data_IF_772996430076
#
_entry.id   IF_772996430076
#
_cell.length_a   1.000
_cell.length_b   1.000
_cell.length_c   1.000
_cell.angle_alpha   90.00
_cell.angle_beta   90.00
_cell.angle_gamma   90.00
#
_symmetry.space_group_name_H-M   'P 1'
#
loop_
_entity.id
_entity.type
_entity.pdbx_description
1 polymer ?
#
# COMPACT_ATOMS: atom_id res chain seq x y z
N UNK A 1 -18.82 3.37 -6.83
CA UNK A 1 -19.58 1.67 -7.65
C UNK A 1 -19.11 0.53 -7.08
N UNK A 2 -17.67 0.27 -6.38
CA UNK A 2 -17.57 -1.05 -6.13
C UNK A 2 -18.22 -1.24 -5.24
N UNK A 3 -19.73 -0.67 -4.33
CA UNK A 3 -20.50 -1.27 -3.35
C UNK A 3 -21.23 -2.23 -3.60
N UNK A 4 -21.62 -1.98 -4.96
CA UNK A 4 -22.89 -3.25 -5.14
C UNK A 4 -23.07 -4.83 -5.31
N UNK A 5 -21.84 -5.20 -5.74
CA UNK A 5 -21.78 -6.16 -6.40
C UNK A 5 -21.32 -7.08 -4.66
N UNK A 6 -21.06 -6.68 -3.46
CA UNK A 6 -21.03 -7.35 -2.35
C UNK A 6 -22.15 -7.05 -1.78
N UNK A 7 -23.20 -6.13 -1.83
CA UNK A 7 -24.78 -6.32 -1.16
C UNK A 7 -25.05 -7.06 0.06
N UNK A 8 -24.83 -8.82 -0.92
CA UNK A 8 -25.25 -9.72 -0.36
C UNK A 8 -24.57 -10.70 0.98
N UNK A 9 -23.35 -10.04 0.53
CA UNK A 9 -22.27 -10.64 1.61
C UNK A 9 -22.29 -9.36 2.74
N UNK A 10 -22.56 -8.26 2.68
CA UNK A 10 -22.09 -7.49 4.27
C UNK A 10 -23.75 -7.22 4.35
N UNK A 11 -25.09 -8.07 3.73
CA UNK A 11 -26.30 -7.82 4.55
C UNK A 11 -26.40 -7.58 5.67
N UNK A 12 -26.35 -8.48 6.29
CA UNK A 12 -25.94 -8.79 7.53
C UNK A 12 -24.77 -8.56 8.29
N UNK A 13 -23.96 -7.83 8.37
CA UNK A 13 -22.46 -7.75 8.66
C UNK A 13 -22.41 -6.31 8.78
N UNK A 14 -22.78 -4.63 8.48
CA UNK A 14 -22.69 -3.81 8.35
C UNK A 14 -21.99 -3.02 9.28
N UNK A 15 -21.42 -3.40 10.26
CA UNK A 15 -20.38 -3.17 10.96
C UNK A 15 -19.05 -3.55 10.26
N UNK A 16 -19.28 -4.42 9.35
CA UNK A 16 -17.74 -4.76 8.35
C UNK A 16 -17.59 -3.86 7.07
N UNK A 17 -18.60 -3.02 6.71
CA UNK A 17 -18.63 -1.93 5.68
C UNK A 17 -17.88 -1.06 6.09
N UNK A 18 -17.14 -0.70 5.22
CA UNK A 18 -16.04 0.97 5.53
C UNK A 18 -14.37 0.00 5.65
N UNK A 19 -13.83 1.11 6.63
CA UNK A 19 -12.87 1.10 7.14
C UNK A 19 -12.38 -0.55 7.81
N UNK A 20 -13.24 -1.03 8.38
CA UNK A 20 -12.80 -2.32 9.15
C UNK A 20 -12.49 -3.47 8.32
N UNK A 21 -12.99 -3.24 6.89
CA UNK A 21 -12.75 -4.53 6.17
C UNK A 21 -12.95 -4.51 4.94
N UNK A 22 -14.51 -4.01 4.41
CA UNK A 22 -14.79 -3.88 2.99
C UNK A 22 -13.92 -3.34 2.27
N UNK A 23 -13.42 -1.92 2.54
CA UNK A 23 -12.15 -1.15 1.85
C UNK A 23 -11.18 -2.01 1.27
N UNK A 24 -10.63 -2.76 2.42
CA UNK A 24 -9.32 -3.57 2.28
C UNK A 24 -9.69 -4.40 0.71
N UNK A 25 -10.86 -5.26 1.03
CA UNK A 25 -11.06 -5.87 0.13
C UNK A 25 -11.53 -5.17 -1.08
N UNK A 26 -11.97 -4.14 -1.45
CA UNK A 26 -12.36 -3.44 -2.64
C UNK A 26 -10.84 -3.01 -3.12
N UNK A 27 -10.68 -2.28 -2.40
CA UNK A 27 -8.79 -1.84 -2.92
C UNK A 27 -8.19 -3.10 -3.39
N UNK A 28 -7.46 -4.32 -2.38
CA UNK A 28 -6.66 -4.84 -2.87
C UNK A 28 -7.44 -5.94 -4.19
N UNK A 29 -8.60 -5.83 -4.80
CA UNK A 29 -9.20 -6.65 -5.45
C UNK A 29 -8.89 -5.87 -6.86
N UNK A 30 -9.22 -4.30 -6.71
CA UNK A 30 -8.62 -3.51 -7.47
C UNK A 30 -7.12 -3.60 -7.90
N UNK A 31 -6.29 -2.75 -7.12
CA UNK A 31 -5.04 -3.08 -7.37
C UNK A 31 -4.75 -4.27 -7.92
N UNK A 32 -4.80 -5.22 -7.54
CA UNK A 32 -4.71 -6.85 -7.98
C UNK A 32 -5.02 -7.36 -9.69
N UNK A 33 -6.16 -6.65 -9.77
CA UNK A 33 -6.90 -6.59 -11.13
C UNK A 33 -5.86 -5.67 -12.24
N UNK A 34 -5.69 -4.67 -11.93
CA UNK A 34 -4.76 -3.24 -12.27
C UNK A 34 -3.47 -4.59 -13.05
N UNK A 35 -3.22 -5.10 -12.12
CA UNK A 35 -1.16 -5.98 -12.08
C UNK A 35 -1.75 -6.81 -13.47
N UNK A 36 -2.77 -7.80 -12.80
CA UNK A 36 -3.17 -9.33 -13.58
C UNK A 36 -3.67 -8.36 -14.98
N UNK A 37 -4.34 -7.65 -15.20
CA UNK A 37 -4.86 -7.13 -16.74
C UNK A 37 -3.63 -6.31 -17.57
N UNK A 38 -2.17 -6.33 -16.90
CA UNK A 38 -1.25 -5.58 -17.32
C UNK A 38 -1.24 -4.37 -17.70
N UNK A 39 -1.64 -3.79 -16.43
CA UNK A 39 -1.72 -2.04 -17.03
C UNK A 39 -0.19 -1.77 -16.69
N UNK A 40 0.45 -2.09 -15.58
CA UNK A 40 1.65 -1.66 -15.77
C UNK A 40 2.70 -2.00 -16.89
N UNK A 41 2.31 -2.85 -17.66
CA UNK A 41 2.87 -3.60 -18.86
C UNK A 41 2.74 -2.40 -19.87
N UNK A 42 1.41 -1.97 -19.98
CA UNK A 42 0.93 -1.02 -20.56
C UNK A 42 1.60 0.56 -20.47
N UNK A 43 2.09 0.43 -18.97
CA UNK A 43 2.25 2.38 -18.45
C UNK A 43 3.37 2.12 -17.27
N UNK A 44 4.06 1.73 -17.91
CA UNK A 44 5.61 1.62 -17.18
C UNK A 44 6.17 2.15 -16.11
N UNK A 45 5.46 3.44 -16.87
CA UNK A 45 6.18 4.77 -15.73
C UNK A 45 5.02 5.31 -14.73
N UNK A 46 4.09 4.68 -14.54
CA UNK A 46 2.95 4.98 -13.42
C UNK A 46 3.32 3.85 -12.36
N UNK A 47 2.71 5.19 -11.14
CA UNK A 47 2.82 4.36 -10.01
C UNK A 47 1.72 5.21 -9.29
N UNK A 48 1.56 3.78 -8.46
CA UNK A 48 0.10 4.04 -7.35
C UNK A 48 0.59 3.86 -6.04
N UNK A 49 -0.43 4.52 -5.59
CA UNK A 49 -0.15 4.73 -3.95
C UNK A 49 -1.13 4.15 -3.54
N UNK A 50 -1.32 2.41 -2.55
CA UNK A 50 -2.23 2.20 -1.85
C UNK A 50 -2.49 3.07 -0.22
N UNK A 51 -3.30 2.80 0.28
CA UNK A 51 -3.60 3.70 1.64
C UNK A 51 -3.51 2.07 3.00
N UNK A 52 -3.58 2.52 3.82
CA UNK A 52 -3.77 1.57 4.79
C UNK A 52 -2.28 0.28 5.07
N UNK A 53 -1.21 0.66 4.58
CA UNK A 53 0.14 -0.30 4.47
C UNK A 53 -0.30 -1.10 3.63
N UNK A 54 -0.98 -0.94 2.37
CA UNK A 54 -1.30 -1.41 1.37
C UNK A 54 -2.10 -2.40 1.46
N UNK A 55 -3.07 -2.13 2.25
CA UNK A 55 -4.08 -2.67 2.93
C UNK A 55 -3.94 -4.56 2.79
N UNK A 56 -4.58 -5.66 2.46
CA UNK A 56 -4.01 -6.87 2.93
C UNK A 56 -2.91 -7.41 1.79
N UNK A 57 -2.56 -6.96 0.85
CA UNK A 57 -1.67 -7.62 -0.66
C UNK A 57 -0.18 -7.60 0.50
N UNK A 58 0.40 -7.11 1.12
CA UNK A 58 1.39 -7.41 1.75
C UNK A 58 1.32 -8.90 2.75
N UNK A 59 -0.12 -8.91 3.70
CA UNK A 59 0.24 -10.25 4.55
C UNK A 59 0.25 -11.25 3.43
N UNK A 60 -0.56 -10.87 2.39
CA UNK A 60 -1.11 -12.05 1.35
C UNK A 60 0.20 -12.37 0.19
N UNK A 61 1.17 -11.80 0.09
CA UNK A 61 2.27 -11.49 -0.67
C UNK A 61 2.48 -12.69 -1.48
N UNK A 62 3.28 -13.52 -0.68
CA UNK A 62 3.60 -15.04 -0.92
C UNK A 62 2.62 -15.31 -1.39
N UNK A 63 1.70 -15.85 -1.10
CA UNK A 63 0.18 -16.43 -1.59
C UNK A 63 0.03 -16.27 -2.78
N UNK A 64 -0.22 -14.76 -2.97
CA UNK A 64 -0.77 -14.65 -4.07
C UNK A 64 0.01 -14.54 -4.77
N UNK A 65 1.20 -14.27 -5.06
CA UNK A 65 2.64 -14.37 -6.03
C UNK A 65 2.57 -15.92 -6.26
N UNK A 66 3.02 -17.15 -5.67
CA UNK A 66 2.90 -18.24 -6.09
C UNK A 66 1.69 -18.64 -6.88
N UNK A 67 0.31 -18.55 -6.27
CA UNK A 67 -0.80 -19.27 -6.71
C UNK A 67 -0.82 -18.53 -8.66
N UNK A 68 -0.32 -16.93 -8.64
CA UNK A 68 -0.76 -16.15 -9.69
C UNK A 68 0.70 -16.80 -10.64
N UNK A 69 1.79 -16.92 -10.29
CA UNK A 69 2.68 -17.35 -11.47
C UNK A 69 2.49 -18.54 -11.37
N UNK A 70 2.67 -19.66 -10.61
CA UNK A 70 2.40 -20.90 -11.01
C UNK A 70 1.59 -21.73 -11.81
N UNK A 71 -0.01 -20.82 -11.62
CA UNK A 71 -1.54 -21.36 -11.86
C UNK A 71 -2.16 -20.59 -12.40
N UNK A 72 -1.99 -19.43 -12.26
CA UNK A 72 -2.63 -18.31 -12.78
C UNK A 72 -2.10 -17.89 -14.69
N UNK A 73 -1.11 -17.43 -14.10
CA UNK A 73 -0.56 -16.92 -15.91
C UNK A 73 -0.10 -17.37 -16.39
N UNK A 74 -0.17 -18.91 -16.35
CA UNK A 74 0.14 -19.91 -17.62
C UNK A 74 -1.21 -19.93 -18.40
N UNK A 75 -2.05 -19.74 -17.43
CA UNK A 75 -3.58 -19.88 -18.15
C UNK A 75 -4.16 -18.51 -18.71
N UNK A 76 -2.99 -17.96 -19.53
CA UNK A 76 -2.56 -16.32 -20.60
C UNK A 76 -3.38 -15.41 -19.88
N UNK A 77 -2.82 -14.80 -18.32
CA UNK A 77 -2.92 -13.67 -17.80
C UNK A 77 -1.71 -12.97 -18.55
N UNK A 78 -1.79 -11.00 -18.77
CA UNK A 78 -1.64 -10.46 -19.93
C UNK A 78 -0.61 -10.02 -18.79
N UNK A 79 0.23 -9.78 -17.96
CA UNK A 79 0.93 -9.05 -16.71
C UNK A 79 2.27 -10.14 -17.69
N UNK A 80 3.33 -9.59 -17.10
CA UNK A 80 5.12 -10.39 -18.03
C UNK A 80 5.59 -10.21 -16.31
N UNK A 81 5.94 -9.32 -15.37
CA UNK A 81 6.11 -9.23 -14.11
C UNK A 81 5.69 -10.06 -13.06
N UNK A 82 6.20 -10.39 -12.11
CA UNK A 82 5.52 -11.19 -10.48
C UNK A 82 4.67 -9.92 -10.06
N UNK A 83 4.07 -9.80 -9.00
CA UNK A 83 3.38 -9.30 -8.28
C UNK A 83 4.49 -8.60 -7.51
N UNK A 84 5.19 -9.45 -7.02
CA UNK A 84 6.75 -8.81 -6.33
C UNK A 84 7.51 -7.33 -7.01
N UNK A 85 7.97 -7.90 -8.25
CA UNK A 85 8.35 -6.74 -9.37
C UNK A 85 7.52 -5.86 -9.56
N UNK A 86 6.43 -5.61 -9.46
CA UNK A 86 5.05 -4.67 -9.75
C UNK A 86 5.30 -3.43 -8.35
N UNK A 87 5.06 -4.33 -7.60
CA UNK A 87 5.42 -3.50 -5.82
C UNK A 87 6.76 -2.67 -5.93
N UNK A 88 7.54 -3.35 -6.43
CA UNK A 88 9.42 -2.80 -6.27
C UNK A 88 9.52 -1.61 -7.20
N UNK A 89 8.56 -1.92 -7.89
CA UNK A 89 8.66 -0.88 -10.11
C UNK A 89 7.69 0.86 -9.81
N UNK A 90 5.85 0.06 -9.21
CA UNK A 90 5.20 0.51 -9.75
C UNK A 90 4.00 1.40 -8.28
N UNK A 91 4.25 0.32 -7.11
CA UNK A 91 3.20 0.19 -6.26
C UNK A 91 3.96 1.12 -4.99
N UNK A 92 3.54 1.80 -4.05
CA UNK A 92 3.83 2.18 -2.85
C UNK A 92 2.57 1.70 -1.77
N UNK A 93 3.16 2.11 -0.77
CA UNK A 93 1.73 2.08 0.43
C UNK A 93 2.39 3.12 1.24
N UNK A 94 1.34 3.41 1.69
CA UNK A 94 1.08 4.43 3.45
C UNK A 94 0.82 3.73 4.15
N UNK A 95 1.69 4.55 5.71
CA UNK A 95 0.71 4.38 6.56
C UNK A 95 -0.64 4.89 7.31
N UNK A 96 -1.51 5.42 5.93
CA UNK A 96 -2.89 5.88 6.47
C UNK A 96 -3.64 5.17 7.41
N UNK A 97 -4.37 6.00 8.47
CA UNK A 97 -5.36 4.79 9.24
C UNK A 97 -4.58 3.47 9.77
N UNK A 98 -3.37 3.18 9.36
CA UNK A 98 -2.56 2.14 10.24
C UNK A 98 -1.59 1.80 10.99
N UNK A 99 -1.89 3.04 11.93
CA UNK A 99 -0.95 2.88 13.53
C UNK A 99 -0.15 1.66 14.08
N UNK A 100 0.28 0.59 13.71
CA UNK A 100 0.51 -0.63 14.17
C UNK A 100 1.64 -1.05 13.76
N UNK A 101 2.90 -1.00 14.73
CA UNK A 101 4.36 -0.93 14.48
C UNK A 101 4.32 -2.30 13.95
N UNK A 102 3.55 -3.59 14.40
CA UNK A 102 3.99 -4.69 13.83
C UNK A 102 3.96 -4.94 12.43
N UNK A 103 2.64 -4.79 12.27
CA UNK A 103 2.10 -4.71 10.91
C UNK A 103 3.20 -3.85 9.88
N UNK A 104 3.78 -2.59 10.40
CA UNK A 104 4.68 -1.56 9.48
C UNK A 104 5.90 -2.48 9.63
N UNK A 105 6.32 -3.27 10.57
CA UNK A 105 7.80 -4.24 10.35
C UNK A 105 7.56 -5.18 9.31
N UNK A 106 6.47 -5.89 9.23
CA UNK A 106 5.92 -7.42 8.33
C UNK A 106 5.86 -6.72 6.65
N UNK A 107 5.18 -5.01 6.61
CA UNK A 107 5.51 -4.59 5.26
C UNK A 107 6.52 -3.86 5.04
N UNK A 108 7.98 -3.83 5.93
CA UNK A 108 9.26 -3.06 5.42
C UNK A 108 9.87 -4.73 5.27
N UNK A 109 9.63 -5.35 5.85
CA UNK A 109 10.21 -6.93 5.16
C UNK A 109 9.53 -7.25 3.75
N UNK A 110 8.74 -7.05 3.79
CA UNK A 110 7.54 -7.91 2.79
C UNK A 110 8.27 -7.13 1.25
N UNK A 111 7.96 -5.30 1.41
CA UNK A 111 8.05 -4.85 -0.12
C UNK A 111 9.21 -3.55 0.18
N UNK A 112 10.10 -3.61 1.20
CA UNK A 112 10.74 -2.66 1.70
C UNK A 112 10.03 -1.22 1.87
N UNK A 113 11.27 -0.81 3.48
CA UNK A 113 11.12 0.58 3.58
C UNK A 113 11.08 1.68 2.57
N UNK A 114 11.79 1.54 1.56
CA UNK A 114 11.87 2.30 0.06
C UNK A 114 10.83 2.68 -0.83
N UNK A 115 9.44 1.65 -0.38
CA UNK A 115 7.97 1.77 -1.02
C UNK A 115 7.16 2.15 -0.30
N UNK A 116 7.87 2.44 1.35
CA UNK A 116 6.58 2.63 2.20
C UNK A 116 6.54 4.60 2.49
N UNK A 117 5.46 5.00 2.91
CA UNK A 117 5.04 6.95 2.70
C UNK A 117 4.36 6.85 3.84
N UNK A 118 4.70 7.95 5.31
CA UNK A 118 4.52 8.41 6.25
C UNK A 118 2.75 8.99 5.80
N UNK A 119 1.36 8.72 6.23
CA UNK A 119 0.08 9.52 6.06
C UNK A 119 -0.46 8.90 6.99
N UNK A 120 -1.79 9.81 7.19
CA UNK A 120 -2.50 9.87 8.11
C UNK A 120 -3.47 9.49 8.30
N UNK A 121 -4.04 9.63 6.96
CA UNK A 121 -5.67 9.36 6.78
C UNK A 121 -6.70 10.65 7.11
N UNK A 122 -6.11 11.84 6.51
CA UNK A 122 -6.92 12.68 7.39
C UNK A 122 -8.17 13.34 6.27
N UNK A 123 -9.27 13.69 6.69
CA UNK A 123 -9.33 13.87 7.90
C UNK A 123 -9.90 12.67 9.06
N UNK A 124 -10.15 11.91 8.09
CA UNK A 124 -10.92 10.50 9.06
C UNK A 124 -10.12 10.04 10.35
N UNK A 125 -8.70 10.02 10.31
CA UNK A 125 -7.70 9.44 11.50
C UNK A 125 -7.14 11.52 11.84
N UNK A 126 -6.72 10.61 13.69
CA UNK A 126 -6.29 11.82 14.08
C UNK A 126 -4.56 12.32 14.14
N UNK A 127 -4.10 13.84 13.50
CA UNK A 127 -3.07 13.80 13.31
C UNK A 127 -2.09 13.72 14.28
N UNK A 128 -2.00 14.11 15.75
CA UNK A 128 -1.91 13.89 17.13
C UNK A 128 -1.30 12.63 17.09
N UNK A 129 -2.30 11.62 17.01
CA UNK A 129 -1.81 10.36 17.52
C UNK A 129 -1.47 9.59 16.29
N UNK A 130 -1.40 9.61 15.02
CA UNK A 130 -0.47 9.53 13.90
C UNK A 130 1.11 9.95 13.90
N UNK A 131 0.91 11.24 14.66
CA UNK A 131 2.65 11.48 15.16
C UNK A 131 3.22 11.16 15.63
N UNK A 132 2.41 10.68 16.85
CA UNK A 132 2.99 10.54 17.65
C UNK A 132 3.66 9.09 18.19
N UNK A 133 2.60 8.44 17.34
CA UNK A 133 2.73 6.55 16.49
C UNK A 133 4.22 7.06 16.31
N UNK A 134 4.58 7.35 14.97
CA UNK A 134 5.24 7.54 14.11
C UNK A 134 6.79 7.75 14.68
N UNK A 135 6.86 8.95 16.01
CA UNK A 135 8.03 9.35 16.68
C UNK A 135 8.30 8.55 17.55
N UNK A 136 7.24 7.67 17.65
CA UNK A 136 7.80 6.28 19.17
C UNK A 136 8.42 5.12 18.17
N UNK A 137 8.09 5.11 16.79
CA UNK A 137 8.36 4.01 16.35
C UNK A 137 10.23 3.83 16.19
N UNK A 138 10.35 2.47 17.04
CA UNK A 138 11.52 1.56 16.76
C UNK A 138 11.97 0.49 15.43
N UNK A 139 12.33 1.50 14.86
CA UNK A 139 13.14 0.82 13.69
C UNK A 139 14.38 1.68 13.09
N UNK A 140 14.84 1.08 12.64
CA UNK A 140 16.28 1.96 11.51
C UNK A 140 16.29 2.91 11.40
N UNK A 141 16.72 3.77 12.00
CA UNK A 141 16.83 5.43 11.77
C UNK A 141 16.92 6.03 10.26
N UNK A 142 17.62 5.40 9.47
CA UNK A 142 17.71 5.28 7.96
C UNK A 142 16.10 5.03 7.19
N UNK A 143 15.38 4.23 7.73
CA UNK A 143 14.11 3.14 7.34
C UNK A 143 13.25 4.12 7.79
N UNK A 144 13.29 4.75 9.21
CA UNK A 144 12.11 6.04 9.50
C UNK A 144 12.36 6.93 8.02
N UNK A 145 13.90 7.68 8.44
CA UNK A 145 13.99 9.02 7.68
C UNK A 145 13.53 8.79 6.43
N UNK A 146 13.52 7.64 5.16
CA UNK A 146 12.97 7.21 4.53
C UNK A 146 11.41 7.14 4.33
N UNK A 147 10.91 6.49 5.01
CA UNK A 147 9.22 6.70 5.56
C UNK A 147 8.64 8.00 5.71
N UNK A 148 8.74 8.18 6.51
CA UNK A 148 8.98 10.35 6.55
C UNK A 148 8.84 11.10 5.73
N UNK A 149 9.91 10.95 4.84
CA UNK A 149 10.40 12.11 4.24
C UNK A 149 11.00 11.58 2.78
N UNK A 150 12.10 11.05 2.67
CA UNK A 150 12.88 10.86 1.73
C UNK A 150 12.37 10.06 0.48
N UNK A 151 10.99 9.26 0.60
CA UNK A 151 10.10 8.30 -0.22
C UNK A 151 9.13 9.26 -0.86
N UNK A 152 8.78 10.03 -0.52
CA UNK A 152 7.36 11.04 -0.62
C UNK A 152 8.41 12.06 -1.32
N UNK A 153 9.55 12.27 -1.15
CA UNK A 153 10.43 13.56 -2.01
C UNK A 153 10.69 12.73 -3.30
N UNK A 154 11.39 11.94 -3.14
CA UNK A 154 11.52 10.99 -4.91
C UNK A 154 10.20 10.77 -5.32
N UNK A 155 9.35 9.99 -4.38
CA UNK A 155 8.20 10.05 -6.02
C UNK A 155 7.29 11.12 -6.36
N UNK A 156 7.06 12.19 -5.58
CA UNK A 156 6.39 13.96 -5.94
C UNK A 156 7.46 13.99 -6.72
N UNK A 157 8.92 14.03 -6.61
CA UNK A 157 9.80 14.80 -7.12
C UNK A 157 10.14 16.30 -6.24
N UNK A 158 9.87 16.30 -4.72
CA UNK A 158 9.78 17.57 -4.13
C UNK A 158 11.37 18.36 -4.50
N UNK A 159 11.63 19.48 -4.69
CA UNK A 159 12.57 20.29 -4.16
C UNK A 159 13.44 20.01 -3.00
N UNK A 160 14.59 20.04 -2.73
CA UNK A 160 14.78 20.08 -2.08
C UNK A 160 14.48 21.81 -0.83
N UNK A 161 14.06 21.04 0.28
CA UNK A 161 13.35 22.43 1.52
C UNK A 161 15.32 22.74 1.89
N UNK A 162 15.32 24.07 1.29
CA UNK A 162 16.17 25.07 1.51
C UNK A 162 15.89 25.66 3.46
N UNK A 163 16.14 24.86 4.54
CA UNK A 163 15.81 25.58 5.77
C UNK A 163 16.39 26.95 5.13
N UNK A 164 15.77 28.21 5.06
CA UNK A 164 15.53 29.55 5.44
C UNK A 164 16.70 29.46 6.72
N UNK A 165 17.88 29.87 6.85
CA UNK A 165 18.24 30.55 8.24
C UNK A 165 18.09 31.54 8.87
N UNK A 166 17.13 31.40 9.60
CA UNK A 166 16.42 32.81 10.53
C UNK A 166 16.92 32.50 11.68
#
# INVERSE_FOLDING_TARGET
>A
MLFRSHEKLWAKRSWLIGPPLSFAHGVSLHALGMVTNGVFDRHPKLQIVLGHLGEHIPFDMWRINHWFEDIKKPLGLSCKSTIREYFARNLWITTSGHFSTPTLKYCMEEVGADRILFSIDYPFENFSDACTWYDGLTIDEGDKRKIGKDNAKKLFKLPAYHQSED
#
